data_IF_674175322837
#
_entry.id   IF_674175322837
#
_cell.length_a   1.000
_cell.length_b   1.000
_cell.length_c   1.000
_cell.angle_alpha   90.00
_cell.angle_beta   90.00
_cell.angle_gamma   90.00
#
_symmetry.space_group_name_H-M   'P 1'
#
loop_
_entity.id
_entity.type
_entity.pdbx_description
1 polymer ?
#
# COMPACT_ATOMS: atom_id res chain seq x y z
N UNK A 1 11.03 23.06 -1.52
CA UNK A 1 11.44 22.26 -2.05
C UNK A 1 10.52 20.67 -1.10
N UNK A 2 10.11 21.35 0.41
CA UNK A 2 9.32 20.47 0.58
C UNK A 2 8.29 19.46 0.48
N UNK A 3 7.42 19.72 -0.73
CA UNK A 3 6.71 18.76 -1.81
C UNK A 3 7.40 17.52 -2.28
N UNK A 4 8.61 17.40 -2.85
CA UNK A 4 9.73 17.00 -3.28
C UNK A 4 10.43 15.77 -2.32
N UNK A 5 10.70 16.22 -0.96
CA UNK A 5 10.74 15.15 0.09
C UNK A 5 10.00 14.46 0.59
N UNK A 6 8.67 15.25 0.54
CA UNK A 6 7.17 14.51 1.23
C UNK A 6 7.07 13.30 0.52
N UNK A 7 7.25 13.64 -0.67
CA UNK A 7 7.10 12.68 -1.75
C UNK A 7 7.85 11.56 -2.02
N UNK A 8 8.74 12.13 -2.30
CA UNK A 8 10.01 10.67 -2.13
C UNK A 8 9.80 9.96 -0.95
N UNK A 9 10.08 10.39 0.23
CA UNK A 9 10.39 9.08 1.27
C UNK A 9 9.27 9.26 1.79
N UNK A 10 7.79 9.45 1.67
CA UNK A 10 7.03 8.57 1.85
C UNK A 10 6.92 7.58 1.00
N UNK A 11 7.09 7.81 -0.85
CA UNK A 11 7.15 6.60 -1.25
C UNK A 11 8.54 5.63 -1.28
N UNK A 12 9.05 5.88 -1.00
CA UNK A 12 10.40 4.97 -0.47
C UNK A 12 9.91 4.13 0.73
N UNK A 13 9.54 4.76 1.97
CA UNK A 13 8.95 4.10 3.09
C UNK A 13 8.27 3.19 3.01
N UNK A 14 6.54 3.36 2.23
CA UNK A 14 5.87 2.44 1.88
C UNK A 14 6.06 1.43 0.84
N UNK A 15 6.96 1.77 -0.24
CA UNK A 15 7.46 0.55 -0.81
C UNK A 15 8.08 -0.13 -0.09
N UNK A 16 9.60 -0.26 0.86
CA UNK A 16 10.44 -0.86 1.62
C UNK A 16 9.66 -1.63 2.98
N UNK A 17 8.68 -1.11 3.45
CA UNK A 17 8.45 -1.59 4.61
C UNK A 17 7.34 -2.49 4.15
N UNK A 18 6.63 -2.23 2.89
CA UNK A 18 5.26 -3.52 2.46
C UNK A 18 6.10 -4.24 1.85
N UNK A 19 7.20 -4.25 1.66
CA UNK A 19 8.38 -4.98 0.61
C UNK A 19 8.75 -6.10 2.09
N UNK A 20 9.44 -5.10 3.03
CA UNK A 20 9.75 -6.24 4.26
C UNK A 20 8.69 -6.33 5.07
N UNK A 21 7.33 -6.38 5.35
CA UNK A 21 6.20 -7.51 5.32
C UNK A 21 5.80 -8.00 4.91
N UNK A 22 6.28 -8.18 3.28
CA UNK A 22 6.22 -9.63 2.61
C UNK A 22 6.89 -10.67 3.07
N UNK A 23 8.38 -10.11 3.06
CA UNK A 23 9.26 -10.99 3.31
C UNK A 23 9.00 -11.56 4.47
N UNK A 24 8.95 -10.54 5.73
CA UNK A 24 8.29 -11.56 6.82
C UNK A 24 7.59 -12.05 7.02
N UNK A 25 6.20 -11.96 6.85
CA UNK A 25 5.20 -13.26 6.45
C UNK A 25 5.76 -14.18 5.78
N UNK A 26 6.24 -14.17 4.78
CA UNK A 26 6.85 -15.43 4.14
C UNK A 26 7.86 -16.18 4.67
N UNK A 27 8.96 -15.95 5.77
CA UNK A 27 9.56 -16.38 6.46
C UNK A 27 8.97 -17.01 7.54
N UNK A 28 8.01 -16.29 8.11
CA UNK A 28 7.11 -17.05 9.19
C UNK A 28 6.32 -18.34 8.79
N UNK A 29 5.74 -18.16 7.68
CA UNK A 29 4.69 -19.15 6.78
C UNK A 29 5.87 -20.20 6.08
N UNK A 30 7.16 -19.97 5.92
CA UNK A 30 8.37 -21.27 5.62
C UNK A 30 8.04 -20.94 3.90
N UNK A 31 7.08 -19.93 3.80
CA UNK A 31 6.70 -20.04 2.07
C UNK A 31 8.14 -18.88 1.15
N UNK A 32 9.10 -18.37 1.30
CA UNK A 32 9.96 -18.15 0.79
C UNK A 32 10.17 -18.11 -0.40
N UNK A 33 10.83 -19.42 -0.94
CA UNK A 33 10.77 -19.96 -2.01
C UNK A 33 9.25 -19.75 -3.06
N UNK A 34 8.18 -19.73 -2.46
CA UNK A 34 6.99 -19.30 -2.74
C UNK A 34 7.27 -18.09 -4.23
N UNK A 35 7.76 -17.34 -3.27
CA UNK A 35 7.82 -15.88 -3.28
C UNK A 35 9.15 -16.05 -4.71
N UNK A 36 9.86 -16.50 -4.72
CA UNK A 36 11.14 -16.09 -5.64
C UNK A 36 10.56 -17.04 -6.84
N UNK A 37 9.52 -18.14 -6.71
CA UNK A 37 9.32 -18.97 -7.89
C UNK A 37 7.99 -18.32 -8.51
N UNK A 38 7.28 -17.48 -7.87
CA UNK A 38 6.50 -16.84 -8.30
C UNK A 38 6.61 -15.23 -9.10
N UNK A 39 8.18 -14.98 -8.77
CA UNK A 39 8.75 -13.65 -9.31
C UNK A 39 9.24 -14.23 -10.41
N UNK A 40 9.56 -15.25 -10.46
CA UNK A 40 10.42 -16.01 -11.94
C UNK A 40 9.19 -16.50 -12.97
N UNK A 41 8.36 -16.92 -12.62
CA UNK A 41 7.17 -17.43 -13.60
C UNK A 41 6.27 -16.16 -13.80
N UNK A 42 6.01 -14.94 -13.16
CA UNK A 42 5.15 -13.86 -12.83
C UNK A 42 6.00 -12.76 -12.74
N UNK A 43 6.79 -11.97 -13.47
CA UNK A 43 7.67 -11.04 -12.41
C UNK A 43 6.83 -9.70 -12.70
N UNK A 44 6.40 -9.39 -13.08
CA UNK A 44 5.38 -8.19 -12.60
C UNK A 44 4.49 -8.32 -11.30
N UNK A 45 4.57 -9.63 -10.97
CA UNK A 45 4.24 -9.79 -9.43
C UNK A 45 5.04 -9.15 -8.05
N UNK A 46 6.27 -8.11 -8.61
CA UNK A 46 6.98 -7.66 -7.83
C UNK A 46 6.33 -6.13 -7.35
N UNK A 47 5.38 -5.82 -8.30
CA UNK A 47 4.32 -4.51 -7.96
C UNK A 47 3.06 -4.78 -7.42
N UNK A 48 2.71 -6.30 -7.43
CA UNK A 48 2.26 -6.55 -5.83
C UNK A 48 2.44 -6.70 -4.22
N UNK A 49 4.08 -6.94 -4.49
CA UNK A 49 4.82 -7.22 -3.31
C UNK A 49 4.83 -5.73 -3.32
N UNK A 50 5.52 -4.91 -3.67
CA UNK A 50 5.95 -3.15 -2.95
C UNK A 50 4.79 -2.38 -3.28
N UNK A 51 3.74 -2.48 -3.69
CA UNK A 51 2.22 -1.44 -3.75
C UNK A 51 1.12 -2.62 -3.42
N UNK A 52 1.14 -3.41 -2.88
CA UNK A 52 -0.30 -4.20 -2.68
C UNK A 52 -0.97 -3.86 -1.65
N UNK A 53 -0.27 -3.07 -1.10
CA UNK A 53 -0.79 -2.71 0.43
C UNK A 53 -2.02 -1.51 0.22
N UNK A 54 -2.23 -0.42 -0.75
CA UNK A 54 -3.02 0.20 -1.14
C UNK A 54 -4.38 0.01 -2.17
N UNK A 55 -4.49 -1.69 -2.38
CA UNK A 55 -5.12 -2.13 -2.99
C UNK A 55 -6.72 -2.22 -1.55
N UNK A 56 -5.91 -2.71 -0.08
CA UNK A 56 -6.59 -3.16 1.01
C UNK A 56 -7.24 -1.91 1.88
N UNK A 57 -8.42 -1.97 2.27
CA UNK A 57 -9.18 -1.00 2.88
C UNK A 57 -8.37 -1.18 4.67
N UNK A 58 -8.22 0.27 5.75
CA UNK A 58 -7.82 -0.12 6.74
C UNK A 58 -8.62 -1.12 7.29
N UNK A 59 -9.88 -0.69 7.29
CA UNK A 59 -10.60 -1.40 7.91
C UNK A 59 -11.00 -2.94 7.80
N UNK A 60 -10.36 -3.39 6.68
CA UNK A 60 -10.14 -4.85 6.41
C UNK A 60 -8.50 -5.84 7.33
N UNK A 61 -8.06 -4.67 7.25
CA UNK A 61 -6.76 -4.97 7.90
C UNK A 61 -7.00 -4.81 9.53
N UNK A 62 -7.66 -4.04 10.51
CA UNK A 62 -8.68 -4.15 11.17
C UNK A 62 -9.06 -5.69 11.43
N UNK A 63 -10.18 -5.87 10.91
CA UNK A 63 -10.75 -7.05 11.32
C UNK A 63 -9.99 -8.27 11.23
N UNK A 64 -9.30 -8.22 9.99
CA UNK A 64 -8.28 -9.65 10.09
C UNK A 64 -7.20 -9.51 11.25
N UNK A 65 -7.08 -8.80 12.26
CA UNK A 65 -6.06 -8.62 13.10
C UNK A 65 -7.43 -8.89 14.67
N UNK A 66 -8.28 -8.87 14.78
CA UNK A 66 -9.30 -9.23 15.53
C UNK A 66 -9.39 -10.71 15.93
N UNK A 67 -9.25 -11.51 14.75
CA UNK A 67 -8.91 -13.01 14.56
C UNK A 67 -7.85 -13.57 15.86
N UNK A 68 -6.93 -12.56 15.62
CA UNK A 68 -5.87 -12.81 16.55
C UNK A 68 -5.19 -14.35 16.34
N UNK A 69 -4.99 -14.94 15.14
CA UNK A 69 -4.02 -15.84 14.31
C UNK A 69 -2.82 -15.50 14.25
N UNK A 70 -1.85 -15.57 15.07
CA UNK A 70 -0.26 -14.97 15.19
C UNK A 70 0.08 -15.31 13.34
N UNK A 71 0.01 -16.23 13.10
CA UNK A 71 0.92 -16.99 11.76
C UNK A 71 0.21 -15.91 10.53
N UNK A 72 -1.14 -15.21 10.31
CA UNK A 72 -2.00 -14.39 9.38
C UNK A 72 -1.87 -13.00 9.81
N UNK A 73 -1.45 -12.65 11.06
CA UNK A 73 -1.37 -11.14 11.76
C UNK A 73 -0.18 -10.29 11.10
N UNK A 74 1.23 -11.24 10.34
CA UNK A 74 2.03 -10.22 9.93
C UNK A 74 1.56 -9.47 8.92
N UNK A 75 1.02 -9.96 7.54
CA UNK A 75 0.50 -9.03 6.48
C UNK A 75 -0.34 -8.24 6.86
N UNK A 76 -1.60 -8.00 7.30
CA UNK A 76 -2.06 -6.93 7.64
C UNK A 76 -1.62 -5.73 8.76
N UNK A 77 -1.07 -6.30 9.57
CA UNK A 77 0.04 -5.59 9.72
C UNK A 77 0.77 -4.20 8.96
N UNK A 78 1.42 -5.38 8.16
CA UNK A 78 2.20 -4.52 6.79
C UNK A 78 0.79 -3.78 6.18
N UNK A 79 0.29 -3.81 5.87
CA UNK A 79 -0.83 -3.26 5.16
C UNK A 79 -1.22 -2.04 6.00
N UNK A 80 -1.17 -1.89 7.33
CA UNK A 80 -1.43 -0.67 7.94
C UNK A 80 -0.61 -0.09 8.21
N UNK A 81 0.95 -0.46 8.73
CA UNK A 81 1.92 0.63 9.01
C UNK A 81 2.70 1.03 7.68
N UNK A 82 2.67 0.37 6.85
CA UNK A 82 3.25 0.86 5.14
C UNK A 82 3.00 1.88 4.94
N UNK A 83 1.18 2.28 5.25
CA UNK A 83 0.62 3.75 4.42
C UNK A 83 0.93 4.71 5.66
N UNK A 84 0.39 4.02 6.95
CA UNK A 84 0.39 4.94 8.18
C UNK A 84 1.91 5.81 8.40
N UNK A 85 2.72 5.31 8.17
CA UNK A 85 4.51 5.47 8.46
C UNK A 85 4.50 6.57 7.28
N UNK A 86 4.59 5.88 5.93
CA UNK A 86 4.52 6.53 4.31
C UNK A 86 3.90 7.88 4.67
N UNK A 87 2.41 8.26 5.36
CA UNK A 87 1.46 9.14 5.79
C UNK A 87 2.29 10.20 6.51
N UNK A 88 2.52 9.90 7.89
CA UNK A 88 3.49 10.66 8.76
C UNK A 88 4.75 11.14 8.16
N UNK A 89 5.49 9.99 7.36
CA UNK A 89 6.80 11.28 6.58
C UNK A 89 6.59 12.24 5.81
N UNK A 90 5.53 12.03 5.15
CA UNK A 90 4.89 13.01 4.31
C UNK A 90 4.84 14.19 5.10
N UNK A 91 3.65 13.85 5.80
CA UNK A 91 3.52 15.13 6.75
C UNK A 91 4.45 16.06 8.01
N UNK A 92 5.32 14.90 8.37
CA UNK A 92 6.73 15.68 8.69
C UNK A 92 7.81 16.82 8.05
N UNK A 93 7.73 16.09 6.89
CA UNK A 93 9.04 16.37 5.60
C UNK A 93 8.31 17.60 4.80
N UNK A 94 6.81 17.67 4.85
CA UNK A 94 6.12 19.19 4.29
C UNK A 94 6.21 20.16 4.90
N UNK A 95 6.33 21.25 4.02
CA UNK A 95 6.31 22.32 4.74
C UNK A 95 5.16 23.05 5.13
N UNK A 96 4.36 22.94 4.62
CA UNK A 96 2.84 23.03 4.79
C UNK A 96 2.22 22.16 4.90
N UNK A 97 0.67 22.07 4.91
CA UNK A 97 -0.51 20.98 4.67
C UNK A 97 -0.59 20.53 3.23
N UNK A 98 -0.57 21.47 2.46
CA UNK A 98 -0.80 21.08 1.21
C UNK A 98 0.16 20.38 0.16
N UNK A 99 1.66 20.63 1.02
CA UNK A 99 2.64 19.91 0.51
C UNK A 99 2.90 18.41 1.15
N UNK A 100 2.29 18.23 2.47
CA UNK A 100 2.01 17.21 3.16
C UNK A 100 1.50 15.89 2.56
N UNK A 101 -0.43 16.40 2.17
CA UNK A 101 -1.21 16.07 1.77
C UNK A 101 -1.01 15.19 0.47
N UNK A 102 -0.72 16.42 -0.47
CA UNK A 102 -0.22 15.80 -1.90
C UNK A 102 0.91 14.94 -1.90
N UNK A 103 2.21 15.02 -0.87
CA UNK A 103 2.66 14.11 -1.20
C UNK A 103 2.42 12.95 -0.89
N UNK A 104 1.76 13.04 -0.02
CA UNK A 104 0.86 11.38 0.31
C UNK A 104 -0.18 10.99 -0.79
N UNK A 105 -0.82 12.02 -1.16
CA UNK A 105 -1.73 11.56 -2.18
C UNK A 105 -1.17 11.34 -3.38
N UNK A 106 -0.15 11.96 -3.78
CA UNK A 106 1.26 11.34 -4.78
C UNK A 106 1.77 9.85 -4.46
N UNK A 107 1.66 9.50 -3.51
CA UNK A 107 2.76 8.32 -3.01
C UNK A 107 1.77 7.26 -3.54
N UNK A 108 0.23 7.57 -2.51
CA UNK A 108 -1.35 6.83 -3.00
C UNK A 108 -1.35 6.40 -4.24
N UNK A 109 -1.47 7.54 -5.32
CA UNK A 109 -1.58 7.76 -6.79
C UNK A 109 -0.55 6.48 -7.70
N UNK A 110 0.51 6.52 -7.22
CA UNK A 110 1.63 5.79 -7.91
C UNK A 110 1.42 4.68 -7.64
N UNK A 111 1.30 4.13 -6.00
CA UNK A 111 1.06 3.10 -6.09
C UNK A 111 -0.48 2.37 -6.57
N UNK A 112 -1.42 3.31 -6.44
CA UNK A 112 -2.58 2.18 -7.28
C UNK A 112 -2.09 2.45 -8.65
N UNK A 113 -1.28 3.18 -9.40
CA UNK A 113 -1.18 2.92 -10.82
C UNK A 113 -0.07 1.93 -11.24
N UNK A 114 0.78 1.80 -9.74
CA UNK A 114 1.49 0.42 -10.95
C UNK A 114 0.41 -1.03 -10.36
N UNK A 115 -0.18 -0.87 -9.55
CA UNK A 115 -1.22 -2.17 -9.53
C UNK A 115 -2.10 -2.08 -10.80
N UNK A 116 -2.70 -0.82 -11.07
CA UNK A 116 -3.60 -0.83 -12.26
C UNK A 116 -2.68 -1.65 -13.24
N UNK A 117 -1.53 -0.37 -13.73
CA UNK A 117 -0.79 -1.14 -14.84
C UNK A 117 -0.40 -2.49 -14.53
N UNK A 118 -0.03 -3.34 -13.27
CA UNK A 118 0.31 -4.60 -13.14
C UNK A 118 -1.35 -5.96 -13.41
N UNK A 119 -2.63 -5.22 -13.02
CA UNK A 119 -4.04 -6.05 -13.59
C UNK A 119 -4.06 -5.95 -15.00
N UNK A 120 -3.75 -4.51 -15.68
CA UNK A 120 -3.81 -5.08 -17.22
C UNK A 120 -2.73 -5.49 -18.13
N UNK A 121 -1.41 -5.77 -17.32
CA UNK A 121 -0.20 -6.60 -18.26
C UNK A 121 -0.12 -8.11 -17.21
N UNK A 122 -0.68 -8.31 -16.52
CA UNK A 122 -0.69 -9.82 -15.36
C UNK A 122 -1.80 -10.48 -14.93
N UNK A 123 -1.98 -11.55 -15.58
CA UNK A 123 -3.22 -12.33 -15.08
C UNK A 123 -3.05 -12.89 -13.71
N UNK A 124 -1.62 -13.21 -13.04
CA UNK A 124 -1.14 -13.36 -11.76
C UNK A 124 -1.86 -12.29 -10.61
N UNK A 125 -1.82 -11.22 -11.15
CA UNK A 125 -2.16 -10.24 -10.21
C UNK A 125 -3.77 -9.47 -10.60
N UNK A 126 -3.91 -9.88 -11.82
CA UNK A 126 -5.70 -9.96 -11.33
C UNK A 126 -6.51 -11.09 -10.82
N UNK A 127 -5.59 -12.25 -10.81
CA UNK A 127 -6.90 -13.57 -10.44
C UNK A 127 -6.34 -13.23 -8.58
N UNK A 128 -5.05 -12.69 -7.92
CA UNK A 128 -5.09 -12.59 -6.63
C UNK A 128 -6.04 -11.49 -6.43
N UNK A 129 -6.53 -10.19 -6.74
CA UNK A 129 -6.84 -9.14 -7.04
C UNK A 129 -8.35 -9.64 -6.61
N UNK A 130 -8.80 -10.16 -7.72
CA UNK A 130 -10.06 -10.95 -7.88
C UNK A 130 -10.63 -12.00 -6.59
N UNK A 131 -9.74 -12.82 -5.85
CA UNK A 131 -9.68 -12.94 -5.13
C UNK A 131 -10.16 -12.19 -3.67
N UNK A 132 -9.04 -11.35 -3.50
CA UNK A 132 -9.46 -10.35 -2.64
C UNK A 132 -10.80 -9.82 -2.57
N UNK A 133 -11.41 -9.35 -3.96
CA UNK A 133 -12.09 -8.62 -4.26
C UNK A 133 -14.04 -9.62 -4.23
N UNK A 134 -13.37 -10.96 -4.42
CA UNK A 134 -14.62 -11.50 -4.51
C UNK A 134 -15.26 -11.49 -6.08
N UNK A 135 -14.63 -11.37 -7.13
CA UNK A 135 -14.83 -10.96 -8.43
C UNK A 135 -13.80 -11.40 -9.68
N UNK A 136 -14.55 -11.87 -10.63
CA UNK A 136 -13.45 -12.54 -11.73
C UNK A 136 -13.62 -11.41 -12.67
N UNK A 137 -13.90 -9.82 -12.32
CA UNK A 137 -14.87 -8.66 -13.52
C UNK A 137 -13.56 -7.88 -13.08
N UNK A 138 -12.45 -8.01 -14.35
CA UNK A 138 -11.43 -7.10 -14.66
C UNK A 138 -11.61 -5.21 -14.04
N UNK A 139 -12.97 -4.66 -15.04
CA UNK A 139 -13.19 -3.47 -14.69
C UNK A 139 -14.09 -3.24 -13.38
N UNK A 140 -14.68 -4.07 -12.31
CA UNK A 140 -14.48 -4.45 -10.96
C UNK A 140 -13.42 -4.13 -10.24
N UNK A 141 -12.03 -5.19 -10.10
CA UNK A 141 -11.28 -4.83 -9.79
C UNK A 141 -10.56 -3.88 -9.88
N UNK A 142 -10.44 -3.20 -11.01
CA UNK A 142 -9.97 -1.65 -10.91
C UNK A 142 -10.97 -0.46 -10.28
N UNK A 143 -12.27 -0.60 -10.29
CA UNK A 143 -12.86 -0.07 -9.52
C UNK A 143 -12.65 0.27 -8.21
N UNK A 144 -12.51 -1.11 -7.42
CA UNK A 144 -12.04 -1.42 -6.21
C UNK A 144 -10.56 -1.28 -5.95
N UNK A 145 -9.54 -1.20 -6.92
CA UNK A 145 -8.57 -0.48 -6.50
C UNK A 145 -8.60 1.04 -6.40
N UNK A 146 -9.51 2.04 -7.25
CA UNK A 146 -9.53 3.24 -7.50
C UNK A 146 -10.29 3.38 -5.94
N UNK A 147 -11.00 2.86 -5.48
CA UNK A 147 -12.02 2.84 -4.13
C UNK A 147 -11.19 2.95 -2.85
N UNK A 148 -10.06 1.76 -3.30
CA UNK A 148 -8.88 1.46 -1.61
C UNK A 148 -8.29 2.89 -1.75
N UNK A 149 -7.58 3.64 -3.02
CA UNK A 149 -6.85 4.04 -2.88
C UNK A 149 -7.48 5.41 -2.53
N UNK A 150 -8.91 5.58 -2.60
CA UNK A 150 -9.71 6.84 -2.19
C UNK A 150 -9.29 6.83 -0.57
N UNK A 151 -10.02 5.81 -0.09
CA UNK A 151 -10.08 5.18 1.29
C UNK A 151 -8.64 5.69 1.95
N UNK A 152 -7.50 5.03 1.62
CA UNK A 152 -6.47 5.08 2.20
C UNK A 152 -5.66 6.71 1.64
N UNK A 153 -5.88 7.16 0.51
CA UNK A 153 -6.02 9.04 0.77
C UNK A 153 -6.28 9.38 2.36
N UNK A 154 -7.80 9.08 1.91
CA UNK A 154 -8.37 9.51 3.18
C UNK A 154 -8.04 9.17 4.44
N UNK A 155 -8.28 8.51 4.57
CA UNK A 155 -7.96 7.68 5.98
C UNK A 155 -6.11 8.11 6.58
N UNK A 156 -5.64 7.51 5.59
CA UNK A 156 -3.76 8.27 6.20
C UNK A 156 -3.65 9.39 5.64
N UNK A 157 -4.69 10.49 5.14
CA UNK A 157 -4.14 11.81 5.05
C UNK A 157 -4.10 12.47 6.00
N UNK A 158 -4.92 12.15 7.07
CA UNK A 158 -5.55 12.83 8.57
C UNK A 158 -3.88 12.60 8.82
N UNK A 159 -3.53 11.63 8.90
CA UNK A 159 -1.79 11.40 9.87
C UNK A 159 -0.88 12.56 9.17
N UNK A 160 -0.98 12.09 7.78
CA UNK A 160 -0.29 13.75 7.12
C UNK A 160 -0.28 15.09 7.84
N UNK A 161 -2.09 14.90 7.78
CA UNK A 161 -1.94 16.36 7.81
C UNK A 161 -1.69 16.86 9.49
N UNK A 162 -1.55 15.92 10.52
CA UNK A 162 -1.71 15.74 12.04
C UNK A 162 -0.15 16.30 12.13
N UNK A 163 0.57 16.17 11.45
CA UNK A 163 2.06 16.03 12.30
C UNK A 163 2.32 16.87 11.11
N UNK A 164 2.16 17.49 10.16
CA UNK A 164 2.74 18.53 9.72
C UNK A 164 3.03 19.87 10.34
N UNK A 165 4.18 20.53 10.02
CA UNK A 165 5.08 21.75 10.38
C UNK A 165 4.34 22.94 10.73
N UNK A 166 3.55 23.34 10.03
CA UNK A 166 2.93 24.80 9.87
C UNK A 166 1.44 24.37 9.74
N UNK A 167 0.27 25.27 10.50
CA UNK A 167 -1.14 25.36 10.17
C UNK A 167 -1.11 26.35 9.07
N UNK A 168 -2.23 26.07 8.29
CA UNK A 168 -2.90 27.31 7.17
C UNK A 168 -2.35 28.47 6.92
N UNK A 169 -1.38 28.98 7.35
CA UNK A 169 -1.55 30.71 7.32
C UNK A 169 -0.42 31.04 6.18
#
# INVERSE_FOLDING_TARGET
MGFAKAFFLSLVAFISINFLFVILSSLINNTLDTVFSVLESAPLMILYYLFGSITVVPSESILIMVDFDVDTLISPLGYLLAPLIAAILSGRLGENKGQAIGGWLLTAVISAGAIIIGVFLSGTIESILGGVYGTTSQTTILINVAISLFINFVGFGFFALLVSKTEYY
#
